data_IF_645415857107
#
_entry.id   IF_645415857107
#
_cell.length_a   1.000
_cell.length_b   1.000
_cell.length_c   1.000
_cell.angle_alpha   90.00
_cell.angle_beta   90.00
_cell.angle_gamma   90.00
#
_symmetry.space_group_name_H-M   'P 1'
#
loop_
_entity.id
_entity.type
_entity.pdbx_description
1 polymer ?
#
# COMPACT_ATOMS: atom_id res chain seq x y z
N UNK A 1 -12.22 -4.16 -19.58
CA UNK A 1 -11.13 -4.35 -19.77
C UNK A 1 -9.92 -3.91 -19.42
N UNK A 2 -9.38 -4.80 -18.42
CA UNK A 2 -8.20 -4.60 -17.54
C UNK A 2 -7.50 -6.15 -17.37
N UNK A 3 -7.38 -6.93 -18.60
CA UNK A 3 -6.62 -8.17 -18.46
C UNK A 3 -5.56 -8.21 -18.33
N UNK A 4 -4.63 -7.15 -18.54
CA UNK A 4 -3.31 -7.06 -17.55
C UNK A 4 -3.31 -6.98 -16.24
N UNK A 5 -4.03 -5.69 -15.36
CA UNK A 5 -4.32 -6.28 -13.83
C UNK A 5 -4.15 -7.51 -13.93
N UNK A 6 -5.46 -7.95 -13.74
CA UNK A 6 -5.50 -9.14 -13.75
C UNK A 6 -4.55 -10.57 -13.96
N UNK A 7 -3.56 -10.08 -14.28
CA UNK A 7 -2.98 -10.99 -14.55
C UNK A 7 -1.39 -10.95 -14.08
N UNK A 8 -1.14 -9.61 -13.77
CA UNK A 8 0.54 -9.41 -13.21
C UNK A 8 -0.24 -8.51 -12.22
N UNK A 9 -1.17 -8.07 -11.76
CA UNK A 9 -1.31 -7.17 -10.20
C UNK A 9 -1.82 -8.50 -9.41
N UNK A 10 -1.41 -7.50 -8.16
CA UNK A 10 -2.14 -8.70 -7.15
C UNK A 10 -2.94 -7.24 -6.17
N UNK A 11 -4.49 -7.69 -6.21
CA UNK A 11 -5.32 -6.34 -5.14
C UNK A 11 -5.22 -6.99 -3.69
N UNK A 12 -4.56 -5.85 -3.16
CA UNK A 12 -4.37 -5.97 -1.67
C UNK A 12 -5.28 -5.59 -0.82
N UNK A 13 -6.26 -4.86 -1.81
CA UNK A 13 -7.38 -4.10 -0.78
C UNK A 13 -8.53 -5.06 -0.80
N UNK A 14 -9.05 -5.61 -1.86
CA UNK A 14 -9.44 -6.76 -1.89
C UNK A 14 -9.33 -8.17 -0.77
N UNK A 15 -7.75 -8.34 -0.58
CA UNK A 15 -7.27 -9.30 0.53
C UNK A 15 -7.75 -8.66 1.96
N UNK A 16 -7.06 -7.39 2.16
CA UNK A 16 -7.31 -6.41 3.28
C UNK A 16 -9.42 -6.83 3.84
N UNK A 17 -10.02 -6.64 2.84
CA UNK A 17 -11.51 -6.70 3.03
C UNK A 17 -11.92 -8.32 3.28
N UNK A 18 -11.47 -9.32 2.54
CA UNK A 18 -11.94 -10.53 2.69
C UNK A 18 -10.85 -10.71 3.92
N UNK A 19 -9.85 -10.25 4.69
CA UNK A 19 -9.26 -10.34 5.73
C UNK A 19 -8.11 -11.91 5.45
N UNK A 20 -7.47 -11.84 4.58
CA UNK A 20 -6.34 -12.55 4.29
C UNK A 20 -5.41 -12.09 4.22
N UNK A 21 -5.04 -10.81 4.42
CA UNK A 21 -3.27 -10.25 5.23
C UNK A 21 -3.34 -10.23 6.72
N UNK A 22 -2.59 -10.24 7.23
CA UNK A 22 -2.26 -10.37 8.21
C UNK A 22 -1.60 -8.80 8.83
N UNK A 23 -2.03 -9.05 10.35
CA UNK A 23 -2.31 -7.92 10.91
C UNK A 23 -1.02 -7.28 10.86
N UNK A 24 -0.79 -6.24 10.61
CA UNK A 24 0.17 -5.25 10.71
C UNK A 24 0.48 -4.52 11.87
N UNK A 25 1.72 -5.02 13.22
CA UNK A 25 1.99 -4.38 14.56
C UNK A 25 2.99 -3.56 14.71
N UNK A 26 2.83 -2.29 15.05
CA UNK A 26 4.12 -1.69 15.59
C UNK A 26 4.09 -0.39 14.10
N UNK A 27 3.84 -0.57 13.30
CA UNK A 27 4.15 0.32 12.09
C UNK A 27 3.26 1.97 11.45
N UNK A 28 2.10 2.09 12.98
CA UNK A 28 1.51 3.57 12.66
C UNK A 28 2.33 4.46 12.00
N UNK A 29 3.34 4.70 12.14
CA UNK A 29 3.98 5.90 12.08
C UNK A 29 4.14 5.95 10.71
N UNK A 30 4.98 4.79 9.91
CA UNK A 30 4.98 4.82 8.66
C UNK A 30 4.06 4.71 7.66
N UNK A 31 2.84 4.40 8.27
CA UNK A 31 1.63 4.18 7.59
C UNK A 31 0.91 5.67 7.44
N UNK A 32 1.15 6.26 8.73
CA UNK A 32 0.44 7.36 8.47
C UNK A 32 1.32 8.67 7.61
N UNK A 33 2.96 8.07 7.64
CA UNK A 33 3.58 9.05 7.01
C UNK A 33 3.40 8.67 5.71
N UNK A 34 3.08 7.42 4.85
CA UNK A 34 2.90 7.21 3.68
C UNK A 34 1.37 7.50 3.15
N UNK A 35 0.39 7.68 4.12
CA UNK A 35 -0.73 8.60 3.80
C UNK A 35 -0.66 9.75 3.69
N UNK A 36 -0.38 10.47 4.39
CA UNK A 36 0.48 11.76 4.22
C UNK A 36 0.94 12.02 3.12
N UNK A 37 1.91 11.42 2.87
CA UNK A 37 2.91 11.90 1.39
C UNK A 37 1.80 11.23 0.60
N UNK A 38 0.95 10.45 0.35
CA UNK A 38 0.15 10.63 -0.78
C UNK A 38 -0.73 11.08 -0.96
N UNK A 39 -1.43 12.05 -0.14
CA UNK A 39 -1.83 12.93 -0.07
C UNK A 39 -1.73 14.50 -0.29
N UNK A 40 -0.33 14.73 -0.81
CA UNK A 40 0.40 15.79 -1.30
C UNK A 40 -0.18 15.80 -2.55
N UNK A 41 -0.28 17.32 -2.98
CA UNK A 41 -0.53 17.67 -4.39
C UNK A 41 0.86 17.84 -5.63
N UNK A 42 2.14 17.41 -4.91
CA UNK A 42 3.11 17.39 -5.02
C UNK A 42 3.96 16.56 -4.62
N UNK A 43 4.66 15.31 -5.75
CA UNK A 43 5.56 13.95 -5.16
C UNK A 43 5.07 13.60 -3.89
N UNK A 44 4.11 12.83 -4.49
CA UNK A 44 2.62 12.30 -3.96
C UNK A 44 2.94 10.63 -3.90
N UNK A 45 4.07 10.28 -4.29
CA UNK A 45 4.69 8.55 -4.45
C UNK A 45 5.50 8.26 -3.36
N UNK A 46 4.73 7.94 -2.29
CA UNK A 46 5.71 7.43 -1.07
C UNK A 46 6.69 6.20 -1.65
N UNK A 47 8.28 6.38 -1.05
CA UNK A 47 9.05 5.38 -1.14
C UNK A 47 9.72 5.14 0.17
N UNK A 48 9.32 3.83 0.30
CA UNK A 48 9.74 2.69 1.35
C UNK A 48 11.17 2.48 1.18
N UNK A 49 11.90 3.16 2.35
CA UNK A 49 13.12 2.38 2.19
C UNK A 49 13.56 1.80 3.76
N UNK A 50 13.60 0.38 3.79
CA UNK A 50 14.20 -0.19 4.62
C UNK A 50 15.32 -0.29 4.99
N UNK A 51 16.46 -0.72 5.85
CA UNK A 51 17.78 -1.47 5.52
C UNK A 51 17.70 -2.47 5.03
N UNK A 52 18.14 -3.19 4.34
CA UNK A 52 18.14 -4.65 4.17
C UNK A 52 18.97 -5.36 4.67
#
# INVERSE_FOLDING_TARGET
TYQALEKYDHDLVADAEDGKLNQVIGRDEEIRHCIQVLSRRMRNNPVLIEET
#
